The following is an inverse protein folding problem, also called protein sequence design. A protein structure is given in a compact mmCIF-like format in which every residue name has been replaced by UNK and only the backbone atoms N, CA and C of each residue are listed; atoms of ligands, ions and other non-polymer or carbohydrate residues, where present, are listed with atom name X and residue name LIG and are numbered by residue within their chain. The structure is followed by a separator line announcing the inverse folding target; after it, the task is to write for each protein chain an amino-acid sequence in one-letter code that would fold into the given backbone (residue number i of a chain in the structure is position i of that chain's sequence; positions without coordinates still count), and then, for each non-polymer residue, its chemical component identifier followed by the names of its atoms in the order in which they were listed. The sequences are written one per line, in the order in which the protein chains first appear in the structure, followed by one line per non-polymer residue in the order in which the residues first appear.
data_IF_375920668845
#
_entry.id   IF_375920668845
#
_cell.length_a   1.000
_cell.length_b   1.000
_cell.length_c   1.000
_cell.angle_alpha   90.00
_cell.angle_beta   90.00
_cell.angle_gamma   90.00
#
_symmetry.space_group_name_H-M   'P 1'
#
loop_
_entity.id
_entity.type
_entity.pdbx_description
1 polymer ?
#
# COMPACT_ATOMS: atom_id res chain seq x y z
N UNK A 1 5.62 -9.57 0.40
CA UNK A 1 6.42 -8.93 -0.56
C UNK A 1 7.82 -8.42 0.07
N UNK A 2 8.43 -8.83 1.30
CA UNK A 2 10.35 -8.98 1.33
C UNK A 2 11.42 -9.26 0.36
N UNK A 3 11.13 -10.55 -0.31
CA UNK A 3 11.86 -11.05 -1.27
C UNK A 3 11.64 -9.74 -2.61
N UNK A 4 10.94 -9.34 -2.95
CA UNK A 4 11.15 -8.47 -4.22
C UNK A 4 12.05 -7.45 -4.04
N UNK A 5 11.83 -6.73 -2.92
CA UNK A 5 12.87 -5.72 -2.41
C UNK A 5 14.46 -6.26 -2.14
N UNK A 6 14.58 -7.29 -1.40
CA UNK A 6 15.72 -7.89 -1.48
C UNK A 6 16.46 -8.55 -2.62
N UNK A 7 15.68 -8.70 -3.33
CA UNK A 7 16.39 -9.47 -5.09
C UNK A 7 16.92 -7.92 -5.65
N UNK A 8 16.03 -6.87 -5.57
CA UNK A 8 16.40 -5.90 -6.16
C UNK A 8 17.47 -5.23 -5.13
N UNK A 9 17.78 -5.58 -4.02
CA UNK A 9 18.89 -4.93 -3.13
C UNK A 9 20.25 -5.85 -3.22
N UNK A 10 20.09 -6.62 -3.32
CA UNK A 10 21.21 -7.53 -3.92
C UNK A 10 21.64 -7.79 -5.43
N UNK A 11 20.77 -6.77 -6.65
CA UNK A 11 21.20 -6.71 -8.20
C UNK A 11 20.82 -7.99 -8.70
N UNK A 12 19.94 -9.00 -8.34
CA UNK A 12 19.51 -10.14 -8.67
C UNK A 12 18.59 -9.79 -10.29
N UNK A 13 18.08 -8.50 -9.79
CA UNK A 13 17.16 -8.10 -10.78
C UNK A 13 17.41 -6.53 -10.78
N UNK A 14 16.95 -6.21 -11.91
CA UNK A 14 17.07 -4.51 -12.12
C UNK A 14 15.44 -4.17 -11.83
N UNK A 15 14.58 -4.55 -12.14
CA UNK A 15 13.30 -3.92 -11.73
C UNK A 15 12.70 -4.99 -11.21
N UNK A 16 11.54 -4.92 -10.20
CA UNK A 16 10.29 -5.62 -9.55
C UNK A 16 9.22 -4.62 -9.37
N UNK A 17 8.15 -5.41 -9.32
CA UNK A 17 6.91 -5.30 -8.63
C UNK A 17 6.67 -4.97 -6.46
N UNK A 18 6.61 -4.63 -6.13
CA UNK A 18 6.46 -4.41 -4.52
C UNK A 18 5.81 -3.31 -4.02
N UNK A 19 5.16 -3.77 -3.04
CA UNK A 19 4.44 -2.32 -2.24
C UNK A 19 5.21 -1.11 -1.80
N UNK A 20 4.54 0.42 -2.34
CA UNK A 20 5.66 1.10 -1.90
C UNK A 20 5.99 1.42 -1.08
N UNK A 21 5.17 1.22 0.47
CA UNK A 21 5.65 0.97 1.77
C UNK A 21 6.80 0.72 1.85
N UNK A 22 7.19 -0.18 1.17
CA UNK A 22 8.50 -1.32 1.38
C UNK A 22 9.60 -0.69 0.07
N UNK A 23 9.25 0.04 -0.85
CA UNK A 23 10.59 0.30 -1.39
C UNK A 23 10.54 1.64 -0.50
N UNK A 24 9.72 2.63 -0.33
CA UNK A 24 10.16 3.56 0.69
C UNK A 24 10.86 3.30 1.83
N UNK A 25 10.52 2.50 2.86
CA UNK A 25 11.54 2.49 3.35
C UNK A 25 12.73 1.87 3.36
N UNK A 26 12.88 1.32 2.34
CA UNK A 26 14.02 0.77 1.93
C UNK A 26 15.27 1.62 1.23
N UNK A 27 14.42 2.56 0.88
CA UNK A 27 14.99 3.92 0.16
C UNK A 27 15.24 5.12 1.20
N UNK A 28 14.87 5.14 2.54
CA UNK A 28 14.73 6.02 3.75
C UNK A 28 15.34 5.87 4.29
N UNK A 29 15.10 4.40 5.48
CA UNK A 29 15.58 4.11 6.52
C UNK A 29 16.94 3.58 6.00
N UNK A 30 17.13 2.47 5.04
CA UNK A 30 18.00 1.43 4.65
C UNK A 30 18.95 2.39 3.61
N UNK A 31 18.95 3.49 3.28
CA UNK A 31 19.62 4.09 2.09
C UNK A 31 19.85 3.85 0.76
N UNK A 32 18.87 2.79 0.61
CA UNK A 32 19.34 2.04 -0.45
C UNK A 32 18.52 2.99 -2.03
N UNK A 33 19.54 2.86 -3.25
CA UNK A 33 19.08 3.76 -4.12
C UNK A 33 18.40 3.74 -5.13
N UNK A 34 16.76 3.06 -4.15
CA UNK A 34 15.70 2.60 -5.65
C UNK A 34 14.67 3.91 -5.92
N UNK A 35 14.56 3.72 -6.99
CA UNK A 35 13.31 4.71 -7.14
C UNK A 35 11.84 4.04 -7.77
N UNK A 36 10.98 4.14 -7.28
CA UNK A 36 9.63 4.29 -7.74
C UNK A 36 8.97 4.55 -9.58
N UNK A 37 8.39 3.66 -10.08
CA UNK A 37 8.34 4.06 -10.80
C UNK A 37 6.48 4.19 -10.52
N UNK A 38 6.06 5.50 -10.66
CA UNK A 38 4.47 5.74 -10.62
C UNK A 38 3.65 5.32 -11.49
N UNK A 39 4.02 5.64 -13.19
CA UNK A 39 3.21 5.42 -13.91
C UNK A 39 3.00 3.98 -14.39
N UNK A 40 1.15 3.33 -14.51
CA UNK A 40 0.68 1.87 -14.02
C UNK A 40 0.75 1.52 -12.84
N UNK A 41 1.03 2.49 -12.08
CA UNK A 41 0.60 1.96 -10.38
C UNK A 41 -0.60 1.30 -10.46
N UNK A 42 -0.97 0.25 -9.86
CA UNK A 42 -1.91 -0.08 -8.95
C UNK A 42 -2.39 -0.11 -7.73
N UNK A 43 -3.35 0.37 -7.48
CA UNK A 43 -3.56 0.75 -5.97
C UNK A 43 -4.99 0.45 -5.85
N UNK A 44 -5.44 -0.19 -4.31
CA UNK A 44 -6.33 -0.73 -4.18
C UNK A 44 -6.44 -0.11 -2.55
N UNK A 45 -7.70 -0.09 -2.06
CA UNK A 45 -8.17 0.23 -0.54
C UNK A 45 -7.72 -0.98 0.46
N UNK A 46 -7.03 -0.77 1.23
CA UNK A 46 -7.48 -1.52 2.77
C UNK A 46 -8.10 -1.15 3.19
N UNK A 47 -8.97 -2.39 3.89
CA UNK A 47 -10.40 -2.32 4.67
C UNK A 47 -10.02 -2.97 5.57
N UNK A 48 -10.71 -2.77 7.13
CA UNK A 48 -11.07 -3.63 8.17
C UNK A 48 -12.46 -3.83 8.10
N UNK A 49 -12.49 -4.67 8.65
CA UNK A 49 -13.69 -6.20 8.63
C UNK A 49 -13.88 -6.29 10.25
N UNK A 50 -15.28 -6.84 10.44
CA UNK A 50 -15.37 -7.23 11.70
C UNK A 50 -16.01 -8.77 11.27
N UNK A 51 -15.53 -9.80 11.45
CA UNK A 51 -15.98 -11.36 11.12
C UNK A 51 -16.73 -11.84 11.89
N UNK A 52 -17.87 -12.54 11.14
CA UNK A 52 -19.17 -12.88 11.81
C UNK A 52 -18.52 -13.85 12.82
N UNK A 53 -19.07 -13.98 13.74
CA UNK A 53 -19.02 -14.32 15.52
C UNK A 53 -18.24 -13.41 16.58
N UNK A 54 -17.68 -12.24 15.93
CA UNK A 54 -16.34 -11.62 16.69
C UNK A 54 -17.16 -11.77 18.39
N UNK A 55 -16.63 -11.77 19.12
CA UNK A 55 -16.33 -11.87 20.84
C UNK A 55 -16.57 -10.63 21.41
N UNK A 56 -15.64 -9.66 20.65
CA UNK A 56 -15.78 -7.88 20.68
C UNK A 56 -16.18 -7.06 19.56
N UNK A 57 -17.58 -7.24 19.26
CA UNK A 57 -17.85 -6.66 18.25
C UNK A 57 -17.66 -5.40 18.32
N UNK A 58 -18.56 -4.69 19.38
CA UNK A 58 -18.36 -3.51 20.19
C UNK A 58 -17.34 -2.33 20.31
N UNK A 59 -16.19 -3.29 20.81
CA UNK A 59 -14.81 -2.60 21.05
C UNK A 59 -14.24 -2.35 19.29
N UNK A 60 -14.37 -3.05 18.19
CA UNK A 60 -14.05 -3.46 17.12
C UNK A 60 -14.29 -2.42 16.61
N UNK A 61 -16.16 -2.24 16.40
CA UNK A 61 -16.82 -0.53 15.99
C UNK A 61 -15.25 0.64 16.29
N UNK A 62 -15.58 0.51 17.47
CA UNK A 62 -14.56 1.67 18.30
C UNK A 62 -13.65 1.95 17.96
N UNK A 63 -12.80 0.74 17.79
CA UNK A 63 -11.90 1.10 16.75
C UNK A 63 -11.63 0.96 15.79
N UNK A 64 -12.70 0.70 14.79
CA UNK A 64 -13.24 0.74 13.22
C UNK A 64 -13.35 2.20 12.87
N UNK A 65 -14.12 2.93 13.99
CA UNK A 65 -14.09 4.11 14.30
C UNK A 65 -13.14 5.66 14.09
N UNK A 66 -12.16 4.77 15.61
CA UNK A 66 -10.69 5.67 15.81
C UNK A 66 -9.61 5.30 14.45
N UNK A 67 -9.85 4.19 14.11
CA UNK A 67 -8.45 4.08 13.00
C UNK A 67 -8.73 4.52 11.66
N UNK A 68 -9.98 4.96 11.58
CA UNK A 68 -10.47 5.35 10.13
C UNK A 68 -10.91 6.86 10.57
N UNK A 69 -10.58 7.94 11.64
CA UNK A 69 -10.72 9.03 12.03
C UNK A 69 -9.95 9.82 11.35
N UNK A 70 -10.12 11.42 10.76
CA UNK A 70 -8.87 12.12 9.89
C UNK A 70 -7.77 11.93 10.87
N UNK A 71 -7.49 12.28 11.60
CA UNK A 71 -6.73 12.31 12.16
C UNK A 71 -5.56 10.97 12.42
N UNK A 72 -6.09 10.18 13.01
CA UNK A 72 -5.41 8.53 12.89
C UNK A 72 -5.01 8.24 11.74
N UNK A 73 -5.78 7.94 10.58
CA UNK A 73 -4.87 7.96 9.08
C UNK A 73 -4.12 8.88 8.87
N UNK A 74 -4.18 10.61 9.49
CA UNK A 74 -2.70 11.18 8.75
C UNK A 74 -1.50 11.05 9.52
N UNK A 75 -1.86 10.66 10.84
CA UNK A 75 -0.79 9.46 11.49
C UNK A 75 -0.24 8.80 11.18
N UNK A 76 -0.99 8.21 10.54
CA UNK A 76 -0.24 6.64 10.23
C UNK A 76 1.15 6.67 8.97
N UNK A 77 0.01 7.73 8.44
CA UNK A 77 1.52 8.66 6.84
C UNK A 77 2.59 8.85 7.47
N UNK A 78 2.89 9.02 8.91
CA UNK A 78 4.19 9.33 9.05
C UNK A 78 5.29 8.28 9.49
N UNK A 79 4.29 7.19 9.43
CA UNK A 79 5.01 6.18 9.55
C UNK A 79 4.94 4.98 8.25
N UNK A 80 4.50 5.31 7.52
CA UNK A 80 4.77 4.51 6.28
C UNK A 80 3.92 5.07 5.17
N UNK A 81 4.63 4.63 4.05
CA UNK A 81 3.73 5.72 2.28
C UNK A 81 2.88 4.36 2.42
N UNK A 82 1.50 4.95 2.80
CA UNK A 82 0.30 4.27 2.18
C UNK A 82 -0.64 6.02 2.72
N UNK A 83 -1.38 6.13 1.29
CA UNK A 83 -2.52 7.38 1.39
C UNK A 83 -3.46 7.12 2.24
N UNK A 84 -3.78 7.92 2.72
CA UNK A 84 -5.00 8.10 3.82
C UNK A 84 -5.70 7.76 2.89
N UNK A 85 -6.91 6.79 3.34
CA UNK A 85 -7.97 6.72 2.47
C UNK A 85 -9.16 7.83 2.80
N UNK A 86 -8.95 9.20 3.24
CA UNK A 86 -10.22 10.30 3.71
C UNK A 86 -9.37 11.45 3.01
N UNK A 87 -10.00 12.20 2.14
CA UNK A 87 -9.85 13.68 1.87
C UNK A 87 -9.69 14.46 2.47
N UNK A 88 -10.46 14.56 4.02
CA UNK A 88 -9.60 15.21 5.17
C UNK A 88 -8.35 15.19 5.65
N UNK A 89 -7.66 13.99 5.58
CA UNK A 89 -6.38 13.48 5.82
C UNK A 89 -5.33 14.02 5.04
N UNK A 90 -5.47 14.27 3.95
CA UNK A 90 -4.36 14.29 2.81
C UNK A 90 -3.68 16.24 3.12
N UNK A 91 -5.13 16.58 3.70
CA UNK A 91 -3.63 18.11 3.96
C UNK A 91 -3.54 17.63 5.14
N UNK A 92 -3.56 17.26 6.05
CA UNK A 92 -2.73 16.66 7.39
C UNK A 92 -1.15 15.64 7.16
N UNK A 93 -1.40 15.69 5.85
CA UNK A 93 0.34 14.47 5.84
C UNK A 93 1.10 15.92 5.65
N UNK A 94 1.86 15.17 6.69
CA UNK A 94 3.46 16.30 6.98
C UNK A 94 4.45 15.50 7.11
N UNK A 95 5.53 15.28 7.81
CA UNK A 95 7.00 14.75 8.00
C UNK A 95 6.92 13.36 8.33
N UNK A 96 7.94 12.08 7.92
CA UNK A 96 8.24 10.98 8.09
C UNK A 96 8.70 11.00 9.58
N UNK A 97 8.59 10.11 10.47
CA UNK A 97 8.90 9.84 11.64
C UNK A 97 10.29 10.35 12.24
N UNK A 98 11.38 10.33 10.62
CA UNK A 98 12.68 10.70 11.40
C UNK A 98 12.38 12.24 11.13
N UNK A 99 11.59 12.83 11.44
CA UNK A 99 11.45 14.66 11.15
C UNK A 99 12.17 15.30 9.79
N UNK A 100 12.06 14.51 8.57
CA UNK A 100 13.49 15.32 7.78
C UNK A 100 12.28 15.19 6.00
N UNK A 101 11.81 13.76 6.90
CA UNK A 101 11.53 13.22 5.04
C UNK A 101 9.77 13.83 4.96
N UNK A 102 9.72 14.55 3.85
CA UNK A 102 8.29 15.18 3.47
C UNK A 102 7.39 13.59 2.99
N UNK A 103 6.11 13.73 3.78
CA UNK A 103 5.64 12.21 2.98
C UNK A 103 4.74 12.64 2.01
N UNK A 104 4.33 13.73 1.46
CA UNK A 104 3.05 14.33 0.32
C UNK A 104 3.71 13.71 -0.95
N UNK A 105 5.39 14.21 -1.30
CA UNK A 105 5.79 14.07 -2.83
C UNK A 105 6.01 11.88 -2.51
N UNK A 106 5.67 11.07 -1.42
CA UNK A 106 6.11 9.96 -1.45
C UNK A 106 4.46 9.15 -1.47
N UNK A 107 3.57 10.06 -1.18
CA UNK A 107 2.22 9.29 -1.37
C UNK A 107 1.70 8.79 -2.67
N UNK A 108 1.02 7.42 -2.54
CA UNK A 108 0.79 6.86 -4.16
C UNK A 108 -0.84 7.55 -4.51
N UNK A 109 -1.61 8.49 -3.80
CA UNK A 109 -2.33 8.95 -3.89
C UNK A 109 -2.21 10.78 -3.98
N UNK A 110 -0.92 10.86 -3.90
CA UNK A 110 -0.83 12.02 -4.66
C UNK A 110 -1.57 12.66 -6.04
N UNK A 111 -1.72 13.57 -6.63
CA UNK A 111 -2.86 13.94 -7.76
C UNK A 111 -1.34 13.51 -8.80
N UNK A 112 0.03 13.99 -8.89
CA UNK A 112 0.68 13.76 -9.98
C UNK A 112 1.04 12.04 -10.18
N UNK A 113 0.74 11.49 -9.02
CA UNK A 113 1.25 10.10 -9.15
C UNK A 113 -0.14 9.06 -9.61
N UNK A 114 -1.30 9.86 -9.66
CA UNK A 114 -2.71 9.03 -10.18
C UNK A 114 -3.10 9.69 -11.50
N UNK A 115 -2.06 10.22 -11.96
CA UNK A 115 -2.48 10.48 -13.69
C UNK A 115 -2.52 9.39 -14.75
N UNK A 116 -1.72 8.19 -14.23
CA UNK A 116 -2.25 7.30 -15.01
C UNK A 116 -2.32 5.92 -13.91
N UNK A 117 -2.29 6.17 -12.58
CA UNK A 117 -2.95 5.05 -12.11
C UNK A 117 -4.05 4.27 -12.08
N UNK A 118 -4.00 2.59 -12.24
CA UNK A 118 -4.84 1.85 -12.42
C UNK A 118 -5.63 1.71 -10.57
N UNK A 119 -7.24 1.89 -10.96
CA UNK A 119 -7.91 1.09 -9.53
C UNK A 119 -8.20 -0.16 -9.76
N UNK A 120 -7.50 -1.15 -8.85
CA UNK A 120 -7.88 -2.70 -8.61
C UNK A 120 -9.56 -2.73 -8.97
N UNK A 121 -10.17 -3.51 -9.66
CA UNK A 121 -11.90 -3.62 -9.42
C UNK A 121 -12.17 -4.92 -8.76
N UNK A 122 -12.36 -4.77 -7.49
CA UNK A 122 -13.01 -5.50 -7.05
C UNK A 122 -14.20 -6.51 -7.41
N UNK A 123 -15.04 -5.81 -8.23
CA UNK A 123 -15.81 -7.08 -8.90
C UNK A 123 -15.41 -7.77 -10.20
N UNK A 124 -14.60 -7.26 -10.89
CA UNK A 124 -13.68 -8.22 -11.25
C UNK A 124 -13.12 -9.04 -10.86
N UNK A 125 -12.41 -8.81 -9.82
CA UNK A 125 -11.42 -9.79 -8.97
C UNK A 125 -12.59 -10.59 -7.84
N UNK A 126 -14.08 -10.45 -7.39
CA UNK A 126 -15.17 -11.13 -7.06
C UNK A 126 -15.19 -12.23 -8.05
N UNK A 127 -15.67 -11.89 -9.27
CA UNK A 127 -15.78 -13.29 -10.87
C UNK A 127 -14.82 -13.90 -10.98
N UNK A 128 -13.65 -13.22 -10.92
CA UNK A 128 -12.52 -13.97 -11.94
C UNK A 128 -11.41 -14.32 -10.94
N UNK A 129 -10.91 -13.94 -9.42
CA UNK A 129 -10.06 -14.58 -8.96
C UNK A 129 -9.41 -16.06 -9.06
N UNK A 130 -10.72 -16.60 -8.48
CA UNK A 130 -10.28 -18.55 -8.64
C UNK A 130 -9.61 -19.01 -9.44
N UNK A 131 -10.47 -18.37 -10.27
CA UNK A 131 -9.64 -18.60 -12.31
C UNK A 131 -8.41 -18.18 -12.09
N UNK A 132 -8.12 -17.18 -12.15
CA UNK A 132 -6.77 -16.52 -12.66
C UNK A 132 -6.09 -17.18 -11.76
N UNK A 133 -5.85 -17.37 -10.48
CA UNK A 133 -5.95 -18.61 -9.32
C UNK A 133 -5.20 -19.56 -10.19
N UNK A 134 -6.00 -20.43 -10.79
CA UNK A 134 -5.80 -21.89 -11.02
C UNK A 134 -5.02 -21.64 -11.65
N UNK A 135 -5.23 -20.72 -13.09
CA UNK A 135 -4.30 -20.71 -14.15
C UNK A 135 -3.00 -20.19 -14.05
N UNK A 136 -2.73 -19.35 -12.88
CA UNK A 136 -1.30 -18.77 -12.49
C UNK A 136 -0.62 -19.73 -12.70
N UNK A 137 -1.19 -20.66 -11.45
CA UNK A 137 -0.68 -22.00 -10.27
C UNK A 137 -0.31 -23.14 -11.47
N UNK A 138 -0.95 -23.44 -12.46
CA UNK A 138 -0.81 -24.33 -13.53
C UNK A 138 0.29 -23.76 -14.70
N UNK A 139 -0.06 -22.19 -14.61
CA UNK A 139 1.41 -22.20 -15.58
C UNK A 139 2.70 -21.80 -14.60
N UNK A 140 2.72 -21.51 -13.43
CA UNK A 140 3.82 -21.71 -12.23
C UNK A 140 4.84 -23.18 -12.30
N UNK A 141 3.59 -24.29 -12.41
CA UNK A 141 3.91 -25.22 -12.15
C UNK A 141 4.88 -26.14 -13.19
N UNK A 142 4.23 -25.20 -14.60
CA UNK A 142 4.73 -25.67 -16.32
C UNK A 142 6.31 -25.22 -16.33
N UNK A 143 6.86 -23.63 -15.52
CA UNK A 143 7.66 -23.62 -16.18
C UNK A 143 9.13 -23.20 -14.63
#
# INVERSE_FOLDING_TARGET
GAQSVQLLADGEVAMTTAYNGRLFSAEIDDGRPFQIVWDGQIYEYDLLAIPKGAPNKEQALEYIKFATSTKSLAEQAKWISYGPARKSSAELIGMFHDGKTEMAPHMPTTPEHLTNALNSSYEFWVDHDAQLNDRFNAWLAAN
#
